data_IF_786931762538
#
_entry.id   IF_786931762538
#
_cell.length_a   1.000
_cell.length_b   1.000
_cell.length_c   1.000
_cell.angle_alpha   90.00
_cell.angle_beta   90.00
_cell.angle_gamma   90.00
#
_symmetry.space_group_name_H-M   'P 1'
#
loop_
_entity.id
_entity.type
_entity.pdbx_description
1 polymer ?
#
# COMPACT_ATOMS: atom_id res chain seq x y z
N UNK A 1 -26.79 -18.68 -20.55
CA UNK A 1 -24.92 -19.05 -20.40
C UNK A 1 -23.85 -18.15 -21.45
N UNK A 2 -23.90 -18.30 -22.88
CA UNK A 2 -23.22 -17.48 -23.66
C UNK A 2 -22.75 -16.09 -23.28
N UNK A 3 -24.18 -15.15 -22.72
CA UNK A 3 -24.14 -13.69 -21.76
C UNK A 3 -22.96 -13.77 -20.80
N UNK A 4 -22.90 -14.85 -19.81
CA UNK A 4 -21.97 -14.47 -18.67
C UNK A 4 -20.56 -14.65 -19.42
N UNK A 5 -20.40 -15.53 -20.10
CA UNK A 5 -19.25 -16.26 -20.90
C UNK A 5 -18.46 -14.75 -21.89
N UNK A 6 -19.17 -13.93 -22.29
CA UNK A 6 -19.06 -12.81 -22.96
C UNK A 6 -18.91 -11.25 -21.88
N UNK A 7 -19.23 -11.51 -20.93
CA UNK A 7 -19.24 -10.81 -19.80
C UNK A 7 -17.76 -10.89 -18.96
N UNK A 8 -17.44 -12.58 -18.60
CA UNK A 8 -16.09 -12.84 -18.03
C UNK A 8 -15.27 -12.49 -18.98
N UNK A 9 -15.50 -12.80 -20.50
CA UNK A 9 -14.03 -12.13 -21.62
C UNK A 9 -14.07 -10.94 -21.25
N UNK A 10 -15.30 -10.27 -21.20
CA UNK A 10 -15.17 -8.32 -21.21
C UNK A 10 -14.28 -8.28 -19.84
N UNK A 11 -14.87 -8.73 -18.92
CA UNK A 11 -14.02 -8.32 -17.65
C UNK A 11 -12.74 -8.49 -17.45
N UNK A 12 -12.47 -10.08 -18.05
CA UNK A 12 -11.21 -10.18 -18.24
C UNK A 12 -9.94 -9.96 -19.01
N UNK A 13 -10.46 -8.95 -20.47
CA UNK A 13 -9.91 -8.31 -21.16
C UNK A 13 -9.63 -6.68 -20.62
N UNK A 14 -10.68 -6.45 -20.10
CA UNK A 14 -10.10 -5.03 -19.46
C UNK A 14 -9.61 -5.06 -18.10
N UNK A 15 -9.57 -6.11 -17.51
CA UNK A 15 -8.35 -5.92 -16.54
C UNK A 15 -7.45 -6.44 -17.10
N UNK A 16 -7.11 -7.16 -18.19
CA UNK A 16 -5.35 -7.52 -18.84
C UNK A 16 -4.99 -6.15 -19.45
N UNK A 17 -5.96 -5.25 -20.46
CA UNK A 17 -5.64 -3.96 -20.67
C UNK A 17 -4.90 -2.92 -19.46
N UNK A 18 -5.91 -2.78 -18.29
CA UNK A 18 -5.63 -1.98 -17.24
C UNK A 18 -3.63 -2.69 -16.53
N UNK A 19 -3.72 -4.22 -16.55
CA UNK A 19 -2.72 -4.56 -16.27
C UNK A 19 -1.65 -4.24 -17.35
N UNK A 20 -1.84 -4.28 -18.36
CA UNK A 20 -0.76 -3.76 -19.27
C UNK A 20 -0.37 -2.91 -19.12
N UNK A 21 -1.28 -1.32 -18.98
CA UNK A 21 -1.36 -0.12 -19.18
C UNK A 21 -0.40 0.26 -17.50
N UNK A 22 -0.51 -0.68 -16.63
CA UNK A 22 0.13 -0.43 -15.07
C UNK A 22 1.15 -1.27 -15.35
N UNK A 23 1.81 -2.32 -16.45
CA UNK A 23 3.57 -2.53 -16.84
C UNK A 23 4.04 -1.29 -17.69
N UNK A 24 3.43 -1.05 -18.56
CA UNK A 24 4.04 -0.19 -19.41
C UNK A 24 4.39 1.38 -18.41
N UNK A 25 3.59 1.84 -17.61
CA UNK A 25 3.40 2.92 -16.87
C UNK A 25 5.11 2.70 -15.68
N UNK A 26 4.76 1.70 -15.07
CA UNK A 26 6.31 1.47 -14.09
C UNK A 26 7.50 1.04 -15.05
N UNK A 27 7.60 0.53 -16.21
CA UNK A 27 8.32 0.69 -17.08
C UNK A 27 8.88 2.22 -17.69
N UNK A 28 8.16 2.84 -18.42
CA UNK A 28 8.19 4.28 -18.26
C UNK A 28 8.53 4.90 -17.05
N UNK A 29 8.18 4.84 -15.51
CA UNK A 29 9.04 4.66 -14.31
C UNK A 29 9.90 4.42 -14.33
N UNK A 30 10.78 3.29 -14.52
CA UNK A 30 11.93 2.95 -14.10
C UNK A 30 13.32 3.69 -15.03
N UNK A 31 12.65 3.60 -16.21
CA UNK A 31 13.37 4.57 -17.36
C UNK A 31 13.51 5.81 -16.79
N UNK A 32 12.50 6.54 -16.59
CA UNK A 32 12.83 7.98 -16.09
C UNK A 32 13.39 7.79 -15.06
N UNK A 33 14.08 6.99 -13.89
CA UNK A 33 14.66 6.90 -13.02
C UNK A 33 16.17 6.54 -13.39
N UNK A 34 15.99 6.00 -14.06
CA UNK A 34 17.22 5.69 -14.73
C UNK A 34 18.25 7.02 -15.17
N UNK A 35 17.29 7.42 -16.51
CA UNK A 35 18.02 8.83 -16.91
C UNK A 35 18.05 9.56 -15.92
N UNK A 36 17.40 10.00 -15.02
CA UNK A 36 17.40 11.22 -14.37
C UNK A 36 17.18 10.94 -12.26
N UNK A 37 18.23 10.18 -12.18
CA UNK A 37 17.95 9.56 -10.47
C UNK A 37 18.26 10.46 -9.86
N UNK A 38 18.73 11.76 -9.91
CA UNK A 38 18.97 12.86 -9.05
C UNK A 38 17.36 13.57 -8.61
N UNK A 39 16.74 13.65 -10.24
CA UNK A 39 15.28 14.56 -10.09
C UNK A 39 14.41 13.47 -9.69
N UNK A 40 14.39 12.11 -9.93
CA UNK A 40 13.55 10.82 -9.27
C UNK A 40 13.86 10.80 -7.74
N UNK A 41 14.82 11.44 -7.19
CA UNK A 41 14.84 11.29 -5.87
C UNK A 41 14.26 12.52 -4.99
N UNK A 42 14.56 13.30 -5.67
CA UNK A 42 13.91 14.29 -5.20
C UNK A 42 12.17 14.27 -5.26
N UNK A 43 11.44 13.81 -6.41
CA UNK A 43 10.77 13.19 -6.34
C UNK A 43 10.10 12.68 -4.94
N UNK A 44 10.82 11.39 -4.98
CA UNK A 44 10.95 10.21 -4.04
C UNK A 44 10.51 11.06 -2.85
N UNK A 45 11.34 11.92 -2.25
CA UNK A 45 11.53 12.31 -0.96
C UNK A 45 10.01 13.50 -0.68
N UNK A 46 9.57 13.79 -2.03
CA UNK A 46 8.60 14.80 -1.88
C UNK A 46 7.72 14.35 -1.58
N UNK A 47 7.36 13.50 -2.47
CA UNK A 47 5.88 12.02 -1.84
C UNK A 47 6.48 11.70 -0.75
N UNK A 48 6.97 11.29 -0.16
CA UNK A 48 7.24 10.76 1.15
C UNK A 48 6.64 11.66 1.38
N UNK A 49 7.09 12.93 1.82
CA UNK A 49 6.41 13.67 2.91
C UNK A 49 4.51 14.21 2.87
N UNK A 50 4.61 14.24 1.36
CA UNK A 50 3.54 14.77 0.87
C UNK A 50 2.35 13.23 1.30
N UNK A 51 3.02 11.96 1.47
CA UNK A 51 2.11 10.84 1.63
C UNK A 51 1.96 10.75 3.71
N UNK A 52 3.12 11.19 4.26
CA UNK A 52 3.26 11.03 5.28
C UNK A 52 2.44 12.11 6.09
N UNK A 53 2.42 13.42 5.79
CA UNK A 53 1.26 14.69 6.05
C UNK A 53 -0.14 14.08 5.52
N UNK A 54 -0.71 13.18 4.62
CA UNK A 54 -1.53 13.09 4.42
C UNK A 54 -1.88 11.57 5.20
N UNK A 55 -1.60 10.62 5.49
CA UNK A 55 -1.40 9.78 6.55
C UNK A 55 -1.64 10.33 7.82
N UNK A 56 -0.60 11.43 8.05
CA UNK A 56 -1.81 12.08 9.95
C UNK A 56 -2.81 12.87 9.95
N UNK A 57 -2.90 13.70 8.63
CA UNK A 57 -4.22 14.12 8.29
C UNK A 57 -5.57 13.45 8.08
N UNK A 58 -5.27 11.84 7.72
CA UNK A 58 -6.65 11.02 7.64
C UNK A 58 -6.48 10.80 8.82
N UNK A 59 -5.34 10.23 9.85
CA UNK A 59 -5.75 9.83 11.23
C UNK A 59 -6.54 10.75 11.98
N UNK A 60 -6.26 12.19 12.26
CA UNK A 60 -6.55 13.28 12.83
C UNK A 60 -8.43 13.68 12.29
N UNK A 61 -8.59 13.81 11.21
CA UNK A 61 -9.76 14.23 10.48
C UNK A 61 -10.72 13.18 10.53
N UNK A 62 -10.21 11.79 9.71
CA UNK A 62 -11.41 10.54 9.36
C UNK A 62 -11.08 9.59 10.34
N UNK A 63 -10.18 10.26 11.80
CA UNK A 63 -10.42 8.69 12.58
C UNK A 63 -9.81 7.77 12.63
N UNK A 64 -8.76 7.91 11.74
CA UNK A 64 -8.52 6.31 10.89
C UNK A 64 -7.66 5.40 12.30
N UNK A 65 -7.94 4.60 12.00
CA UNK A 65 -6.97 3.35 13.29
C UNK A 65 -5.75 3.64 13.60
N UNK A 66 -5.11 4.07 14.23
CA UNK A 66 -3.50 4.46 14.78
C UNK A 66 -2.42 3.10 14.31
N UNK A 67 -3.47 2.25 15.29
CA UNK A 67 -2.48 0.64 15.62
C UNK A 67 -2.29 0.08 14.09
N UNK A 68 -3.16 -0.45 13.31
CA UNK A 68 -2.97 -0.83 11.86
C UNK A 68 -2.12 -0.19 10.91
N UNK A 69 -2.09 1.47 11.36
CA UNK A 69 -0.82 1.80 10.69
C UNK A 69 0.08 2.68 11.08
N UNK A 70 0.75 2.02 12.01
CA UNK A 70 2.11 2.27 13.05
C UNK A 70 2.99 1.32 12.40
N UNK A 71 2.57 0.27 11.74
CA UNK A 71 4.17 -0.17 11.26
C UNK A 71 4.56 0.46 10.03
N UNK A 72 3.48 1.45 9.62
CA UNK A 72 3.70 1.92 8.07
C UNK A 72 3.93 3.73 8.42
N UNK A 73 3.85 3.97 9.45
CA UNK A 73 4.44 5.58 10.18
C UNK A 73 6.22 4.92 10.47
N UNK A 74 5.80 3.73 11.09
CA UNK A 74 7.39 3.48 11.48
C UNK A 74 8.31 3.19 10.35
N UNK A 75 8.08 2.63 8.82
CA UNK A 75 8.90 2.50 8.15
C UNK A 75 9.06 3.96 7.18
N UNK A 76 8.69 5.06 7.75
CA UNK A 76 8.79 6.33 7.06
C UNK A 76 10.46 6.87 7.05
N UNK A 77 10.75 6.76 8.43
CA UNK A 77 12.26 7.44 8.38
C UNK A 77 13.24 6.31 7.89
N UNK A 78 12.93 5.10 7.82
CA UNK A 78 13.49 3.99 7.18
C UNK A 78 13.78 4.32 5.40
N UNK A 79 12.48 5.01 5.18
CA UNK A 79 12.11 5.12 3.79
C UNK A 79 13.08 6.77 3.65
N UNK A 80 13.06 7.57 4.55
CA UNK A 80 13.54 8.42 4.27
C UNK A 80 15.14 8.46 4.16
N UNK A 81 15.52 7.80 5.21
CA UNK A 81 17.28 7.13 5.23
C UNK A 81 17.84 6.89 3.89
N UNK A 82 17.24 5.82 3.24
CA UNK A 82 16.96 5.29 2.17
C UNK A 82 16.97 6.02 0.76
N UNK A 83 16.07 7.29 1.08
CA UNK A 83 15.99 8.21 0.02
C UNK A 83 17.20 9.12 -0.19
N UNK A 84 17.66 9.46 0.85
CA UNK A 84 18.31 10.53 1.56
C UNK A 84 19.54 10.32 0.90
N UNK A 85 19.96 9.34 0.61
CA UNK A 85 21.46 8.80 0.47
C UNK A 85 21.66 9.63 -1.33
N UNK A 86 22.83 9.81 -1.38
CA UNK A 86 23.24 10.42 -2.56
C UNK A 86 23.47 9.28 -3.88
N UNK A 87 24.13 8.39 -3.18
CA UNK A 87 24.58 7.05 -4.11
C UNK A 87 23.04 6.61 -4.97
N UNK A 88 21.87 6.52 -4.21
CA UNK A 88 20.62 5.83 -4.80
C UNK A 88 20.15 6.67 -5.94
N UNK A 89 19.43 5.28 -7.27
CA UNK A 89 18.88 4.17 -6.60
C UNK A 89 20.27 3.19 -6.49
N UNK A 90 21.72 3.78 -7.15
CA UNK A 90 22.47 2.47 -7.17
C UNK A 90 23.40 2.38 -5.62
N UNK A 91 22.81 2.39 -4.85
CA UNK A 91 23.41 2.44 -3.59
C UNK A 91 23.08 0.81 -3.37
N UNK A 92 23.88 0.12 -3.32
CA UNK A 92 24.45 -1.37 -3.45
C UNK A 92 23.92 -1.64 -1.87
N UNK A 93 23.48 -2.44 -1.46
CA UNK A 93 22.41 -3.32 -0.15
C UNK A 93 23.99 -3.20 1.19
N UNK A 94 24.87 -2.49 0.40
CA UNK A 94 26.19 -2.37 1.40
C UNK A 94 25.69 -1.05 2.40
N UNK A 95 24.81 -0.04 2.48
CA UNK A 95 25.30 1.06 2.95
C UNK A 95 23.99 0.78 3.71
N UNK A 96 23.53 -0.12 4.10
CA UNK A 96 21.64 -0.51 5.37
C UNK A 96 21.81 -1.65 5.30
N UNK A 97 22.35 -2.11 6.73
CA UNK A 97 22.01 -3.49 6.73
C UNK A 97 20.75 -4.37 5.35
N UNK A 98 20.64 -5.62 5.30
CA UNK A 98 20.07 -5.52 4.21
C UNK A 98 18.50 -5.99 4.86
N UNK A 99 18.56 -6.73 5.97
CA UNK A 99 17.24 -6.44 6.87
C UNK A 99 16.63 -5.79 7.26
N UNK A 100 17.38 -4.39 7.90
CA UNK A 100 16.19 -3.00 7.32
C UNK A 100 15.81 -3.00 6.01
N UNK A 101 16.12 -3.44 5.17
CA UNK A 101 15.75 -3.14 3.59
C UNK A 101 14.66 -3.95 3.11
N UNK A 102 14.58 -4.91 3.48
CA UNK A 102 13.25 -6.43 3.80
C UNK A 102 12.15 -5.69 4.81
N UNK A 103 12.78 -5.14 5.81
CA UNK A 103 11.88 -4.78 6.92
C UNK A 103 10.92 -3.60 6.04
N UNK A 104 11.70 -2.47 5.74
CA UNK A 104 11.14 -1.09 5.28
C UNK A 104 10.08 -1.30 4.51
N UNK A 105 10.52 -2.17 2.97
CA UNK A 105 10.09 -2.38 1.71
C UNK A 105 8.73 -3.90 2.09
N UNK A 106 9.06 -4.73 2.46
CA UNK A 106 8.01 -5.82 2.56
C UNK A 106 7.31 -5.87 3.81
N UNK A 107 7.92 -6.14 5.39
CA UNK A 107 7.87 -6.43 6.08
C UNK A 107 6.59 -5.49 7.06
N UNK A 108 7.19 -3.90 7.01
CA UNK A 108 6.38 -3.27 7.48
C UNK A 108 5.40 -2.72 6.93
N UNK A 109 5.36 -2.46 5.29
CA UNK A 109 3.88 -2.59 4.60
C UNK A 109 3.18 -3.61 4.94
N UNK A 110 3.38 -4.96 5.17
CA UNK A 110 2.80 -6.06 5.01
C UNK A 110 1.77 -5.72 6.05
N UNK A 111 2.41 -5.74 7.41
CA UNK A 111 2.01 -6.19 8.78
C UNK A 111 0.77 -5.02 8.74
N UNK A 112 1.10 -3.65 8.34
CA UNK A 112 0.13 -2.64 7.80
C UNK A 112 -1.06 -3.11 7.27
N UNK A 113 -0.79 -3.68 6.39
CA UNK A 113 -1.82 -4.28 5.49
C UNK A 113 -2.84 -4.96 5.79
N UNK A 114 -2.34 -5.87 6.27
CA UNK A 114 -3.31 -7.54 6.97
C UNK A 114 -3.63 -6.79 8.45
N UNK A 115 -2.81 -5.69 8.97
CA UNK A 115 -3.52 -5.23 10.23
C UNK A 115 -4.73 -4.47 9.77
N UNK A 116 -4.53 -3.55 8.69
CA UNK A 116 -5.89 -2.75 8.43
C UNK A 116 -7.06 -3.66 7.56
N UNK A 117 -6.61 -4.47 7.22
CA UNK A 117 -7.77 -5.46 6.48
C UNK A 117 -8.67 -6.24 7.49
N UNK A 118 -7.57 -6.80 8.97
CA UNK A 118 -8.70 -7.45 9.62
C UNK A 118 -8.98 -6.57 10.57
N UNK A 119 -8.19 -5.50 10.66
CA UNK A 119 -9.49 -4.07 11.40
C UNK A 119 -10.44 -4.13 10.45
N UNK A 120 -10.70 -3.74 9.66
CA UNK A 120 -11.72 -3.54 8.66
C UNK A 120 -12.73 -4.85 8.40
N UNK A 121 -12.39 -5.85 8.25
CA UNK A 121 -12.89 -7.44 8.25
C UNK A 121 -13.74 -7.36 9.80
N UNK A 122 -13.06 -6.94 11.24
CA UNK A 122 -13.90 -7.22 12.26
C UNK A 122 -14.78 -6.11 12.31
N UNK A 123 -14.49 -4.66 11.94
CA UNK A 123 -15.45 -3.31 12.01
C UNK A 123 -16.85 -3.86 11.51
N UNK A 124 -16.14 -3.97 9.69
CA UNK A 124 -17.31 -4.55 9.18
C UNK A 124 -18.54 -5.68 9.72
N UNK A 125 -18.14 -6.55 10.21
CA UNK A 125 -19.06 -7.57 10.71
C UNK A 125 -19.37 -6.90 12.12
N UNK A 126 -19.23 -6.49 12.69
CA UNK A 126 -19.83 -5.31 13.93
C UNK A 126 -21.16 -4.82 13.55
N UNK A 127 -20.67 -3.98 12.78
CA UNK A 127 -21.62 -3.36 11.87
C UNK A 127 -22.90 -4.04 11.07
N UNK A 128 -22.28 -5.42 10.94
CA UNK A 128 -23.56 -5.78 9.92
C UNK A 128 -24.01 -6.57 10.82
N UNK A 129 -23.45 -7.24 12.27
CA UNK A 129 -24.29 -7.71 13.64
C UNK A 129 -25.38 -6.44 13.55
N UNK A 130 -24.56 -5.32 14.25
CA UNK A 130 -25.55 -4.58 14.71
C UNK A 130 -26.45 -4.08 14.09
N UNK A 131 -26.72 -3.99 12.29
CA UNK A 131 -27.45 -3.84 12.16
C UNK A 131 -28.79 -4.99 11.60
N UNK A 132 -28.44 -6.18 11.68
CA UNK A 132 -28.97 -7.47 11.53
C UNK A 132 -29.59 -7.71 12.72
N UNK A 133 -29.43 -7.03 14.38
CA UNK A 133 -29.80 -6.94 15.02
C UNK A 133 -31.01 -6.32 15.62
N UNK A 134 -30.90 -4.81 14.90
CA UNK A 134 -31.59 -3.81 14.97
C UNK A 134 -33.07 -4.07 14.21
N UNK A 135 -32.75 -4.52 13.12
CA UNK A 135 -33.88 -4.50 11.84
C UNK A 135 -34.63 -5.78 11.97
N UNK A 136 -34.11 -6.72 12.37
CA UNK A 136 -34.43 -8.29 12.22
C UNK A 136 -35.32 -8.72 13.55
N UNK A 137 -34.49 -8.85 14.61
CA UNK A 137 -35.02 -9.45 15.98
C UNK A 137 -36.46 -8.90 16.45
N UNK A 138 -36.86 -9.56 16.48
CA UNK A 138 -38.49 -9.05 17.48
C UNK A 138 -38.48 -8.14 18.85
N UNK A 139 -39.29 -7.26 18.67
CA UNK A 139 -39.31 -6.52 19.79
C UNK A 139 -40.06 -6.82 20.96
N UNK A 140 -39.88 -6.88 22.18
CA UNK A 140 -40.87 -7.28 23.15
C UNK A 140 -41.80 -6.53 23.67
N UNK A 141 -43.02 -6.96 24.12
CA UNK A 141 -44.06 -5.62 24.30
C UNK A 141 -43.26 -4.58 25.48
N UNK A 142 -44.04 -3.64 24.46
CA UNK A 142 -43.31 -2.97 25.08
C UNK A 142 -41.96 -1.74 24.07
N UNK A 143 -41.40 -2.85 23.00
CA UNK A 143 -40.58 -2.24 22.53
C UNK A 143 -38.98 -2.16 23.24
N UNK A 144 -39.25 -3.03 24.38
CA UNK A 144 -37.81 -3.35 25.04
C UNK A 144 -37.15 -4.29 23.73
N UNK A 145 -36.00 -4.10 24.07
CA UNK A 145 -34.98 -4.82 23.27
C UNK A 145 -34.58 -6.01 24.28
N UNK A 146 -34.12 -7.18 23.78
CA UNK A 146 -34.04 -8.27 24.69
C UNK A 146 -33.09 -7.99 25.09
N UNK A 147 -32.64 -8.55 26.66
CA UNK A 147 -31.48 -8.40 27.39
C UNK A 147 -30.18 -8.95 27.07
N UNK A 148 -30.09 -10.05 25.89
CA UNK A 148 -28.80 -10.43 25.53
C UNK A 148 -28.87 -9.68 24.20
N UNK A 149 -29.68 -8.41 24.30
CA UNK A 149 -28.65 -7.31 23.23
C UNK A 149 -27.50 -6.72 23.94
N UNK A 150 -26.17 -6.88 23.19
CA UNK A 150 -24.87 -6.43 23.78
C UNK A 150 -24.64 -5.02 23.67
N UNK A 151 -25.12 -4.34 23.27
CA UNK A 151 -25.74 -2.76 23.49
C UNK A 151 -26.48 -2.51 21.77
N UNK A 152 -27.82 -1.51 22.21
CA UNK A 152 -28.28 -0.47 21.36
C UNK A 152 -27.77 0.21 20.70
N UNK A 153 -26.30 0.68 21.12
CA UNK A 153 -25.24 1.64 20.78
C UNK A 153 -24.72 1.63 19.30
N UNK A 154 -24.87 2.27 18.35
CA UNK A 154 -23.68 1.97 17.38
C UNK A 154 -22.33 1.67 17.81
N UNK A 155 -22.05 0.92 17.17
CA UNK A 155 -20.02 0.42 17.13
C UNK A 155 -19.41 1.83 17.29
N UNK A 156 -18.45 2.01 18.69
CA UNK A 156 -17.52 3.30 18.64
C UNK A 156 -16.41 3.55 17.32
N UNK A 157 -16.14 2.58 16.33
CA UNK A 157 -15.37 2.44 15.27
C UNK A 157 -16.41 2.98 14.04
N UNK A 158 -15.88 4.31 13.30
CA UNK A 158 -16.92 4.29 11.95
C UNK A 158 -16.43 3.54 11.17
N UNK A 159 -17.56 2.81 9.80
CA UNK A 159 -17.38 2.32 9.06
C UNK A 159 -16.63 2.65 7.85
N UNK A 160 -15.67 2.17 7.29
CA UNK A 160 -14.86 2.10 5.96
C UNK A 160 -15.66 1.54 5.10
N UNK A 161 -15.78 2.19 4.07
CA UNK A 161 -15.93 1.44 2.56
C UNK A 161 -14.49 1.02 1.99
N UNK A 162 -14.86 -0.37 1.19
CA UNK A 162 -13.70 -1.17 0.92
C UNK A 162 -13.23 0.01 0.02
N UNK A 163 -13.80 1.03 -0.54
CA UNK A 163 -12.96 1.52 -1.65
C UNK A 163 -11.93 2.65 -1.01
N UNK A 164 -12.19 3.12 0.39
CA UNK A 164 -11.78 4.02 0.82
C UNK A 164 -10.28 3.57 1.78
N UNK A 165 -10.83 1.95 2.46
CA UNK A 165 -9.53 1.07 2.87
C UNK A 165 -8.33 0.59 1.28
N UNK A 166 -9.21 0.46 -0.07
CA UNK A 166 -8.31 -0.16 -1.02
C UNK A 166 -7.03 1.28 -1.07
N UNK A 167 -7.92 2.72 -0.90
CA UNK A 167 -7.36 3.61 -1.47
C UNK A 167 -6.15 4.32 -0.31
N UNK A 168 -6.34 3.59 0.56
CA UNK A 168 -5.32 4.25 2.52
C UNK A 168 -4.47 3.28 2.45
N UNK A 169 -4.63 1.68 1.42
CA UNK A 169 -3.30 0.75 1.38
C UNK A 169 -2.56 1.06 0.42
N UNK A 170 -3.06 1.39 -0.87
CA UNK A 170 -2.28 1.74 -2.23
C UNK A 170 -1.87 3.14 -2.19
N UNK A 171 -2.26 4.28 -1.20
CA UNK A 171 -1.70 5.51 -0.99
C UNK A 171 -0.41 5.76 0.04
N UNK A 172 -1.21 5.31 0.72
CA UNK A 172 -1.25 5.59 2.38
C UNK A 172 1.04 4.14 2.61
N UNK A 173 0.28 3.14 2.39
CA UNK A 173 0.88 2.27 2.86
C UNK A 173 2.02 1.39 1.61
N UNK A 174 1.57 1.48 -0.04
CA UNK A 174 2.50 0.67 -0.73
C UNK A 174 2.81 1.74 -1.98
N UNK A 175 2.79 3.07 -2.04
CA UNK A 175 2.88 3.95 -2.92
C UNK A 175 4.57 3.91 -2.86
N UNK A 176 4.78 4.33 -1.42
CA UNK A 176 6.34 4.80 -1.33
C UNK A 176 7.34 2.77 -1.30
N UNK A 177 7.03 1.98 -0.87
CA UNK A 177 7.66 0.99 -0.93
C UNK A 177 7.61 0.79 -2.65
N UNK A 178 6.61 1.12 -3.30
CA UNK A 178 6.35 0.37 -4.82
C UNK A 178 7.72 1.31 -5.54
N UNK A 179 7.36 2.30 -5.33
CA UNK A 179 8.60 3.50 -5.70
C UNK A 179 9.78 2.94 -5.58
N UNK A 180 10.20 2.53 -4.10
CA UNK A 180 11.44 2.53 -3.94
C UNK A 180 12.34 0.97 -4.79
N UNK A 181 11.07 0.22 -4.78
CA UNK A 181 11.29 -1.37 -5.77
C UNK A 181 11.88 -1.23 -6.82
N UNK A 182 11.05 -0.27 -7.44
CA UNK A 182 10.91 -0.07 -9.18
C UNK A 182 12.36 0.86 -9.16
N UNK A 183 13.04 1.77 -8.54
CA UNK A 183 14.19 2.48 -8.39
C UNK A 183 15.22 1.55 -8.27
N UNK A 184 15.00 0.09 -7.57
CA UNK A 184 16.25 -0.82 -7.14
C UNK A 184 16.11 -1.82 -8.42
N UNK A 185 14.98 -2.19 -8.93
CA UNK A 185 15.01 -3.04 -10.09
C UNK A 185 15.62 -2.08 -11.40
N UNK A 186 15.32 -0.51 -11.54
CA UNK A 186 15.89 -0.06 -12.22
C UNK A 186 17.63 -0.04 -12.44
N UNK A 187 18.33 0.07 -11.28
CA UNK A 187 19.55 -0.27 -10.70
C UNK A 187 20.42 -1.47 -10.93
N UNK A 188 19.73 -2.69 -10.51
CA UNK A 188 20.25 -3.62 -10.74
C UNK A 188 20.09 -3.84 -12.07
N UNK A 189 19.33 -3.66 -13.33
CA UNK A 189 19.72 -4.05 -14.88
C UNK A 189 20.90 -3.22 -15.58
N UNK A 190 21.35 -2.01 -14.38
CA UNK A 190 22.31 -1.58 -15.02
C UNK A 190 23.36 -1.94 -14.34
N UNK A 191 23.40 -2.13 -12.77
CA UNK A 191 24.42 -2.80 -12.24
C UNK A 191 25.33 -4.15 -12.85
N UNK A 192 24.46 -4.76 -13.52
CA UNK A 192 24.30 -5.85 -14.66
C UNK A 192 25.30 -5.48 -15.91
N UNK A 193 25.17 -4.68 -16.26
CA UNK A 193 25.29 -4.07 -17.91
C UNK A 193 26.68 -3.22 -17.76
N UNK A 194 26.94 -2.79 -16.98
CA UNK A 194 28.58 -2.48 -16.33
C UNK A 194 29.67 -3.47 -15.99
N UNK A 195 29.22 -4.35 -15.66
CA UNK A 195 29.88 -5.79 -15.45
C UNK A 195 30.16 -5.98 -17.24
N UNK A 196 29.51 -6.27 -17.67
CA UNK A 196 29.68 -6.86 -19.43
C UNK A 196 30.83 -6.14 -20.15
N UNK A 197 30.62 -4.90 -19.74
CA UNK A 197 31.80 -3.56 -20.14
C UNK A 197 33.30 -3.68 -20.00
N UNK A 198 33.23 -4.07 -18.65
CA UNK A 198 34.69 -3.81 -17.90
C UNK A 198 35.21 -5.18 -18.32
N UNK A 199 34.80 -6.41 -18.88
CA UNK A 199 34.92 -7.79 -19.22
C UNK A 199 35.45 -7.76 -20.78
N UNK A 200 34.79 -7.04 -21.37
CA UNK A 200 34.73 -6.76 -22.80
C UNK A 200 35.93 -5.64 -22.93
N UNK A 201 36.64 -4.56 -22.11
CA UNK A 201 37.85 -3.76 -21.89
C UNK A 201 38.94 -4.29 -21.53
N UNK A 202 38.67 -5.55 -20.49
CA UNK A 202 40.49 -6.01 -20.01
C UNK A 202 40.55 -7.12 -21.37
N UNK A 203 39.94 -7.44 -22.38
CA UNK A 203 40.29 -8.40 -23.50
C UNK A 203 40.76 -7.94 -24.61
N UNK A 204 40.88 -6.23 -24.82
CA UNK A 204 41.73 -5.57 -25.78
C UNK A 204 43.07 -5.21 -26.08
#
# INVERSE_FOLDING_TARGET
MILNQLVALFVAAVGAAALVCLALGLLSLSQYIETHASRARRIGLRALYLITALQILLILVDNLPLLPLLPSILAAPLHYSALRDTAWPYSTASATSPWTSIASLLLLPLTSHISLARHHTLTAHAWHQHRYDTHHRPKLPGARLDWDVVSPDPPATREMSHLQVCAVLAVCVWALPVYRVVGRIAAAEWGAAGVVGEVQRGRR
#
